data_IF_771188037462
#
_entry.id   IF_771188037462
#
_cell.length_a   1.000
_cell.length_b   1.000
_cell.length_c   1.000
_cell.angle_alpha   90.00
_cell.angle_beta   90.00
_cell.angle_gamma   90.00
#
_symmetry.space_group_name_H-M   'P 1'
#
loop_
_entity.id
_entity.type
_entity.pdbx_description
1 polymer ?
#
# COMPACT_ATOMS: atom_id res chain seq x y z
N UNK A 1 -27.41 27.80 -66.91
CA UNK A 1 -27.29 26.87 -65.59
C UNK A 1 -28.16 26.22 -65.67
N UNK A 2 -27.99 25.16 -65.07
CA UNK A 2 -28.70 23.97 -65.01
C UNK A 2 -29.82 23.85 -64.17
N UNK A 3 -30.49 23.04 -64.94
CA UNK A 3 -32.19 22.28 -63.93
C UNK A 3 -31.59 21.29 -63.15
N UNK A 4 -32.55 20.87 -62.88
CA UNK A 4 -33.17 19.38 -62.09
C UNK A 4 -32.79 19.29 -60.82
N UNK A 5 -32.78 18.61 -59.22
CA UNK A 5 -34.43 18.34 -58.82
C UNK A 5 -34.12 17.19 -58.13
N UNK A 6 -35.28 16.91 -57.51
CA UNK A 6 -35.82 15.82 -56.30
C UNK A 6 -34.83 15.39 -55.28
N UNK A 7 -35.37 15.41 -54.12
CA UNK A 7 -36.33 14.73 -53.44
C UNK A 7 -35.63 13.24 -53.10
N UNK A 8 -35.73 12.62 -51.67
CA UNK A 8 -35.44 11.83 -51.53
C UNK A 8 -35.07 11.59 -49.77
N UNK A 9 -36.71 11.31 -48.81
CA UNK A 9 -35.98 10.80 -48.03
C UNK A 9 -36.42 8.97 -48.07
N UNK A 10 -35.61 8.53 -46.78
CA UNK A 10 -34.93 7.32 -46.62
C UNK A 10 -35.60 7.03 -44.60
N UNK A 11 -36.31 7.04 -44.03
CA UNK A 11 -36.46 6.12 -42.91
C UNK A 11 -36.21 4.30 -43.07
N UNK A 12 -35.51 3.85 -41.92
CA UNK A 12 -35.47 2.78 -41.67
C UNK A 12 -34.69 2.22 -41.10
N UNK A 13 -34.61 2.52 -39.38
CA UNK A 13 -34.68 1.14 -38.84
C UNK A 13 -34.47 -0.24 -39.48
N UNK A 14 -33.81 -0.84 -38.92
CA UNK A 14 -33.32 -2.22 -38.87
C UNK A 14 -32.96 -2.79 -37.47
N UNK A 15 -33.40 -4.39 -37.18
CA UNK A 15 -32.98 -4.56 -35.50
C UNK A 15 -32.44 -5.57 -35.39
N UNK A 16 -32.80 -5.98 -34.33
CA UNK A 16 -32.22 -7.27 -33.99
C UNK A 16 -30.67 -7.73 -34.25
N UNK A 17 -30.13 -7.73 -32.17
CA UNK A 17 -28.96 -8.79 -32.16
C UNK A 17 -29.72 -9.77 -32.07
N UNK A 18 -29.56 -10.66 -33.15
CA UNK A 18 -29.52 -12.58 -33.06
C UNK A 18 -28.30 -13.16 -32.70
N UNK A 19 -28.16 -13.50 -31.15
CA UNK A 19 -27.75 -14.08 -30.76
C UNK A 19 -28.00 -15.53 -31.35
N UNK A 20 -26.87 -15.99 -32.31
CA UNK A 20 -26.84 -17.33 -33.01
C UNK A 20 -26.66 -18.26 -31.49
N UNK A 21 -27.99 -18.89 -31.65
CA UNK A 21 -27.35 -20.55 -30.85
C UNK A 21 -26.75 -21.54 -31.73
N UNK A 22 -25.55 -22.65 -30.68
CA UNK A 22 -25.03 -23.58 -31.20
C UNK A 22 -25.37 -24.37 -30.67
N UNK A 23 -26.89 -25.18 -30.78
CA UNK A 23 -27.00 -26.52 -30.56
C UNK A 23 -26.25 -27.36 -31.41
N UNK A 24 -26.29 -28.40 -31.35
CA UNK A 24 -26.20 -29.23 -30.70
C UNK A 24 -25.15 -30.95 -30.73
N UNK A 25 -24.45 -31.23 -29.85
CA UNK A 25 -24.17 -32.78 -30.16
C UNK A 25 -23.29 -33.16 -28.86
N UNK A 26 -23.49 -34.49 -27.59
CA UNK A 26 -22.61 -34.77 -27.09
C UNK A 26 -23.01 -36.23 -27.62
N UNK A 27 -22.63 -37.03 -26.92
CA UNK A 27 -21.39 -37.72 -26.28
C UNK A 27 -20.10 -38.79 -26.37
N UNK A 28 -18.87 -38.25 -26.30
CA UNK A 28 -18.21 -39.48 -26.23
C UNK A 28 -17.43 -39.71 -25.15
N UNK A 29 -17.99 -41.57 -24.02
CA UNK A 29 -17.60 -41.39 -23.16
C UNK A 29 -16.28 -41.80 -23.15
N UNK A 30 -14.87 -41.42 -22.34
CA UNK A 30 -14.11 -42.81 -21.76
C UNK A 30 -13.45 -41.76 -20.53
N UNK A 31 -13.82 -41.98 -19.26
CA UNK A 31 -12.64 -42.28 -17.93
C UNK A 31 -11.72 -43.57 -18.65
N UNK A 32 -10.81 -43.13 -17.26
CA UNK A 32 -10.21 -43.44 -16.52
C UNK A 32 -9.42 -42.55 -15.90
N UNK A 33 -9.24 -42.76 -14.84
CA UNK A 33 -7.96 -42.55 -13.47
C UNK A 33 -8.42 -40.87 -12.83
N UNK A 34 -8.81 -40.86 -12.11
CA UNK A 34 -8.53 -40.01 -10.65
C UNK A 34 -7.18 -40.15 -10.45
N UNK A 35 -6.29 -39.51 -10.57
CA UNK A 35 -4.93 -39.51 -9.93
C UNK A 35 -5.49 -38.36 -8.60
N UNK A 36 -4.92 -38.37 -7.64
CA UNK A 36 -4.62 -37.15 -6.84
C UNK A 36 -4.37 -35.81 -7.02
N UNK A 37 -5.23 -35.10 -7.72
CA UNK A 37 -4.86 -33.68 -7.72
C UNK A 37 -4.74 -33.47 -6.45
N UNK A 38 -3.04 -33.79 -6.20
CA UNK A 38 -1.61 -32.83 -5.79
C UNK A 38 -1.86 -31.55 -5.79
N UNK A 39 -2.89 -30.63 -4.96
CA UNK A 39 -3.02 -29.26 -5.32
C UNK A 39 -1.89 -28.96 -4.88
N UNK A 40 -1.29 -27.96 -5.85
CA UNK A 40 -0.26 -27.28 -5.41
C UNK A 40 -0.29 -26.52 -3.89
N UNK A 41 -0.11 -26.67 -3.12
CA UNK A 41 -0.45 -25.83 -1.57
C UNK A 41 0.84 -24.62 -2.51
N UNK A 42 0.38 -23.61 -2.69
CA UNK A 42 1.17 -22.42 -3.31
C UNK A 42 0.19 -21.28 -2.98
N UNK A 43 -0.79 -21.35 -2.12
CA UNK A 43 -0.90 -20.49 -0.88
C UNK A 43 0.26 -20.09 0.23
N UNK A 44 1.45 -20.22 -0.27
CA UNK A 44 2.49 -19.08 0.64
C UNK A 44 1.46 -18.04 0.92
N UNK A 45 1.26 -17.56 1.99
CA UNK A 45 0.70 -16.83 2.88
C UNK A 45 1.66 -15.22 2.19
N UNK A 46 1.20 -14.47 0.86
CA UNK A 46 2.29 -13.82 0.17
C UNK A 46 1.54 -12.69 1.03
N UNK A 47 2.58 -12.52 2.38
CA UNK A 47 2.46 -11.10 3.45
C UNK A 47 1.77 -10.03 2.25
N UNK A 48 0.88 -9.46 1.66
CA UNK A 48 0.27 -8.62 0.97
C UNK A 48 0.81 -7.85 0.78
N UNK A 49 1.59 -7.12 -0.29
CA UNK A 49 2.31 -6.01 -0.18
C UNK A 49 1.79 -4.65 0.41
N UNK A 50 0.91 -4.68 0.39
CA UNK A 50 -0.18 -3.92 1.01
C UNK A 50 0.09 -4.51 2.70
N UNK A 51 -0.22 -5.57 3.15
CA UNK A 51 -0.14 -5.92 4.37
C UNK A 51 1.36 -5.31 5.13
N UNK A 52 2.12 -5.76 4.39
CA UNK A 52 3.18 -5.29 4.77
C UNK A 52 3.73 -3.73 4.95
N UNK A 53 2.80 -3.13 4.37
CA UNK A 53 3.00 -1.26 4.17
C UNK A 53 2.31 -1.09 5.27
N UNK A 54 1.26 -1.73 5.78
CA UNK A 54 0.07 -1.13 6.53
C UNK A 54 1.00 -1.65 8.19
N UNK A 55 1.56 -2.70 8.06
CA UNK A 55 2.37 -2.60 9.05
C UNK A 55 4.35 -2.15 9.41
N UNK A 56 4.26 -1.29 8.20
CA UNK A 56 5.42 -0.70 8.15
C UNK A 56 5.90 0.36 9.09
N UNK A 57 7.69 0.17 9.66
CA UNK A 57 7.84 1.51 10.59
C UNK A 57 8.10 2.64 9.79
N UNK A 58 7.86 3.82 10.39
CA UNK A 58 8.57 5.04 9.97
C UNK A 58 9.21 4.98 9.30
N UNK A 59 10.63 4.68 9.44
CA UNK A 59 11.80 4.26 8.82
C UNK A 59 11.76 3.58 7.15
N UNK A 60 10.87 2.88 7.15
CA UNK A 60 10.78 1.61 6.45
C UNK A 60 10.03 1.88 5.14
N UNK A 61 8.56 2.79 5.64
CA UNK A 61 7.78 2.82 4.71
C UNK A 61 7.60 3.81 3.49
N UNK A 62 8.63 4.68 3.59
CA UNK A 62 8.85 4.95 2.03
C UNK A 62 9.66 4.24 1.12
N UNK A 63 10.66 3.15 1.49
CA UNK A 63 11.10 2.28 0.70
C UNK A 63 10.40 1.68 0.19
N UNK A 64 9.17 0.86 1.36
CA UNK A 64 8.28 -0.01 1.14
C UNK A 64 7.46 0.58 -0.03
N UNK A 65 6.88 1.69 -0.05
CA UNK A 65 6.03 2.62 -0.51
C UNK A 65 6.68 2.47 -2.16
N UNK A 66 7.28 3.29 -2.20
CA UNK A 66 8.33 3.30 -3.39
C UNK A 66 8.31 2.15 -4.17
N UNK A 67 8.62 0.86 -3.69
CA UNK A 67 9.08 -0.78 -4.20
C UNK A 67 7.39 -1.03 -4.76
N UNK A 68 6.41 -1.08 -4.01
CA UNK A 68 5.40 -1.19 -4.03
C UNK A 68 4.71 -0.14 -5.42
N UNK A 69 4.92 0.56 -5.29
CA UNK A 69 3.58 1.56 -6.32
C UNK A 69 4.30 1.62 -7.92
N UNK A 70 5.98 2.15 -7.40
CA UNK A 70 6.43 2.94 -8.25
C UNK A 70 8.01 2.54 -8.65
N UNK A 71 8.43 1.29 -8.22
CA UNK A 71 9.79 0.83 -9.32
C UNK A 71 9.51 -0.08 -9.82
N UNK A 72 10.10 -0.64 -10.62
CA UNK A 72 10.56 -1.42 -11.83
C UNK A 72 9.76 -2.90 -11.02
N UNK A 73 8.76 -3.19 -11.56
CA UNK A 73 7.97 -4.69 -11.26
C UNK A 73 7.22 -4.01 -10.19
N UNK A 74 7.00 -2.80 -9.85
CA UNK A 74 5.57 -2.17 -8.85
C UNK A 74 4.52 -2.26 -9.37
N UNK A 75 2.95 -2.00 -8.70
CA UNK A 75 2.20 -2.25 -9.11
C UNK A 75 1.48 -1.84 -10.19
N UNK A 76 1.79 -0.01 -10.57
CA UNK A 76 1.73 1.01 -11.55
C UNK A 76 1.93 0.21 -12.84
N UNK A 77 3.70 -0.61 -12.63
CA UNK A 77 4.43 -1.01 -14.20
C UNK A 77 3.96 -2.26 -14.02
N UNK A 78 3.45 -3.01 -13.38
CA UNK A 78 2.69 -4.59 -13.61
C UNK A 78 1.43 -4.35 -14.41
N UNK A 79 0.50 -3.33 -14.06
CA UNK A 79 -0.55 -3.09 -14.35
C UNK A 79 -0.51 -2.10 -15.66
N UNK A 80 0.68 -0.99 -16.37
CA UNK A 80 1.30 -0.62 -17.46
C UNK A 80 1.20 -2.04 -18.68
N UNK A 81 2.16 -2.67 -18.15
CA UNK A 81 2.64 -3.89 -18.85
C UNK A 81 1.40 -4.76 -19.45
N UNK A 82 0.27 -5.10 -18.36
CA UNK A 82 -0.58 -5.85 -18.64
C UNK A 82 -1.47 -5.41 -19.85
N UNK A 83 -1.95 -4.27 -19.91
CA UNK A 83 -2.20 -2.95 -20.69
C UNK A 83 -2.01 -3.20 -22.02
N UNK A 84 -0.21 -2.39 -21.84
CA UNK A 84 0.51 -3.23 -23.75
C UNK A 84 -0.17 -4.44 -24.06
N UNK A 85 0.35 -5.64 -23.32
CA UNK A 85 -0.27 -6.57 -23.70
C UNK A 85 -1.82 -6.93 -24.14
N UNK A 86 -2.70 -6.74 -22.91
CA UNK A 86 -4.10 -6.75 -23.58
C UNK A 86 -4.29 -5.93 -25.26
N UNK A 87 -3.87 -4.19 -25.12
CA UNK A 87 -3.19 -3.43 -26.09
C UNK A 87 -2.85 -4.16 -27.58
N UNK A 88 -1.99 -5.25 -27.58
CA UNK A 88 -1.68 -5.28 -28.65
C UNK A 88 -2.23 -6.57 -29.16
N UNK A 89 -2.67 -7.82 -27.91
CA UNK A 89 -3.66 -8.62 -28.27
C UNK A 89 -5.03 -8.00 -28.93
N UNK A 90 -5.24 -7.02 -28.54
CA UNK A 90 -6.57 -6.50 -29.60
C UNK A 90 -6.53 -6.01 -31.30
N UNK A 91 -4.99 -5.79 -31.15
CA UNK A 91 -4.59 -4.99 -32.47
C UNK A 91 -4.30 -6.49 -33.39
N UNK A 92 -3.76 -7.10 -32.50
CA UNK A 92 -3.67 -9.13 -33.81
C UNK A 92 -5.45 -9.63 -33.89
N UNK A 93 -6.25 -8.91 -33.12
CA UNK A 93 -7.55 -9.65 -33.19
C UNK A 93 -8.83 -8.90 -34.09
N UNK A 94 -7.86 -7.74 -34.53
CA UNK A 94 -8.87 -6.87 -35.08
C UNK A 94 -9.94 -5.55 -34.15
N UNK A 95 -9.34 -5.68 -32.73
CA UNK A 95 -10.70 -4.63 -31.74
C UNK A 95 -9.94 -3.76 -31.74
N UNK A 96 -9.85 -2.95 -32.56
CA UNK A 96 -8.86 -1.66 -33.01
C UNK A 96 -9.24 -0.33 -31.79
N UNK A 97 -10.87 -0.48 -31.67
CA UNK A 97 -11.03 0.55 -30.91
C UNK A 97 -10.53 0.53 -29.28
N UNK A 98 -10.50 -0.83 -28.54
CA UNK A 98 -10.30 -1.10 -27.66
C UNK A 98 -8.96 -1.22 -27.36
N UNK A 99 -8.12 -1.36 -28.44
CA UNK A 99 -6.91 -1.25 -28.15
C UNK A 99 -6.02 0.24 -27.99
N UNK A 100 -6.84 1.26 -28.72
CA UNK A 100 -6.74 2.44 -28.61
C UNK A 100 -7.26 2.83 -27.05
N UNK A 101 -7.63 2.29 -26.28
CA UNK A 101 -8.74 2.82 -25.42
C UNK A 101 -7.77 2.23 -24.24
N UNK A 102 -6.83 1.17 -24.51
CA UNK A 102 -6.42 0.26 -23.67
C UNK A 102 -4.97 1.13 -23.58
N UNK A 103 -4.36 1.31 -24.62
CA UNK A 103 -3.06 2.51 -24.82
C UNK A 103 -3.48 3.92 -24.32
N UNK A 104 -4.37 4.51 -24.53
CA UNK A 104 -4.66 5.67 -23.30
C UNK A 104 -4.54 5.75 -21.96
N UNK A 105 -5.21 4.29 -21.29
CA UNK A 105 -4.85 4.38 -20.32
C UNK A 105 -3.75 4.00 -19.91
N UNK A 106 -2.87 3.35 -20.33
CA UNK A 106 -1.52 2.55 -20.20
C UNK A 106 -0.85 3.87 -20.21
N UNK A 107 -1.33 4.82 -20.89
CA UNK A 107 -0.39 6.29 -21.11
C UNK A 107 -0.54 7.21 -19.28
N UNK A 108 -1.77 6.96 -19.30
CA UNK A 108 -2.58 7.75 -18.10
C UNK A 108 -1.44 7.14 -17.00
N UNK A 109 -1.27 6.02 -17.01
CA UNK A 109 -1.15 5.18 -15.97
C UNK A 109 0.87 5.26 -15.44
N UNK A 110 1.72 5.88 -16.91
CA UNK A 110 3.03 6.41 -16.99
C UNK A 110 2.56 7.97 -16.23
N UNK A 111 2.12 8.79 -16.91
CA UNK A 111 1.69 9.91 -16.04
C UNK A 111 1.65 9.89 -14.29
N UNK A 112 0.48 8.79 -14.18
CA UNK A 112 0.43 8.62 -13.05
C UNK A 112 1.39 8.25 -11.65
N UNK A 113 2.35 7.39 -13.05
CA UNK A 113 3.46 6.56 -11.72
C UNK A 113 4.33 7.66 -11.72
N UNK A 114 4.61 8.76 -12.28
CA UNK A 114 5.87 10.29 -12.25
C UNK A 114 5.19 10.45 -11.39
N UNK A 115 3.53 10.94 -11.26
CA UNK A 115 3.18 12.02 -9.93
C UNK A 115 3.30 11.11 -8.85
N UNK A 116 3.07 9.87 -8.66
CA UNK A 116 3.37 8.92 -7.91
C UNK A 116 4.45 8.94 -6.99
N UNK A 117 5.84 8.88 -8.04
CA UNK A 117 6.84 8.93 -7.61
C UNK A 117 7.41 9.85 -6.94
N UNK A 118 6.94 11.65 -7.20
CA UNK A 118 6.97 12.44 -6.82
C UNK A 118 6.54 12.66 -4.93
N UNK A 119 5.43 12.46 -5.53
CA UNK A 119 4.55 11.76 -3.76
C UNK A 119 5.61 11.31 -3.11
N UNK A 120 5.99 9.92 -3.59
CA UNK A 120 6.83 8.96 -2.38
C UNK A 120 8.09 9.87 -1.97
N UNK A 121 8.89 10.71 -3.09
CA UNK A 121 9.69 11.69 -2.57
C UNK A 121 9.60 12.74 -1.50
N UNK A 122 8.45 13.42 -1.88
CA UNK A 122 7.71 14.54 -0.96
C UNK A 122 7.38 13.73 0.17
N UNK A 123 6.59 12.60 0.53
CA UNK A 123 6.70 11.96 1.89
C UNK A 123 7.90 11.69 2.78
N UNK A 124 8.95 11.20 2.05
CA UNK A 124 10.19 10.87 2.43
C UNK A 124 10.66 11.84 3.17
N UNK A 125 10.78 13.25 2.39
CA UNK A 125 11.52 14.52 3.04
C UNK A 125 10.43 14.54 4.17
N UNK A 126 9.04 14.45 4.18
CA UNK A 126 8.49 15.13 5.05
C UNK A 126 8.70 14.38 6.77
N UNK A 127 9.01 12.84 6.18
CA UNK A 127 9.26 11.94 7.08
C UNK A 127 10.88 12.18 7.79
N UNK A 128 11.73 12.38 6.84
CA UNK A 128 12.85 12.69 7.72
C UNK A 128 12.86 13.86 7.93
N UNK A 129 12.55 14.67 7.51
CA UNK A 129 12.42 16.01 8.31
C UNK A 129 11.76 16.19 9.68
N UNK A 130 10.95 15.14 9.79
CA UNK A 130 10.10 15.33 11.01
C UNK A 130 11.04 14.41 12.26
N UNK A 131 11.26 13.56 12.19
CA UNK A 131 12.55 12.93 12.50
C UNK A 131 13.71 13.99 13.10
N UNK A 132 14.45 14.71 12.33
CA UNK A 132 15.46 15.61 12.10
C UNK A 132 14.82 15.98 13.38
N UNK A 133 13.71 17.04 13.19
CA UNK A 133 13.16 17.90 14.14
C UNK A 133 12.89 17.00 15.75
N UNK A 134 12.61 16.15 15.91
CA UNK A 134 12.35 15.52 17.10
C UNK A 134 13.70 15.04 17.64
N UNK A 135 14.90 14.51 16.88
CA UNK A 135 16.52 14.58 17.18
C UNK A 135 16.97 15.94 18.07
N UNK A 136 16.61 16.96 16.83
CA UNK A 136 17.27 18.11 17.36
C UNK A 136 16.39 18.39 18.69
N UNK A 137 15.56 18.66 18.95
CA UNK A 137 14.06 19.03 20.28
C UNK A 137 15.25 17.64 21.35
N UNK A 138 15.02 16.81 21.07
CA UNK A 138 15.82 15.45 22.16
C UNK A 138 17.34 16.13 22.50
N UNK A 139 18.21 16.92 21.41
CA UNK A 139 19.67 17.24 21.59
C UNK A 139 19.43 18.56 22.46
N UNK A 140 18.58 19.47 22.43
CA UNK A 140 18.71 20.85 23.22
C UNK A 140 17.59 20.63 24.34
N UNK A 141 16.89 19.25 24.84
CA UNK A 141 16.71 19.03 26.26
C UNK A 141 17.62 18.89 27.12
N UNK A 142 19.14 19.34 27.54
CA UNK A 142 19.08 19.27 29.02
C UNK A 142 18.88 19.31 29.77
N UNK A 143 18.22 18.78 30.38
CA UNK A 143 16.75 18.74 31.65
C UNK A 143 15.98 17.32 32.17
N UNK A 144 16.64 16.64 33.04
CA UNK A 144 17.18 16.26 34.59
C UNK A 144 17.76 15.30 34.69
N UNK A 145 19.51 15.48 34.94
CA UNK A 145 19.87 14.39 35.35
C UNK A 145 21.22 14.84 35.78
N UNK A 146 21.63 16.16 36.77
CA UNK A 146 22.56 17.00 37.06
C UNK A 146 21.56 17.95 37.98
N UNK A 147 21.38 17.45 39.10
CA UNK A 147 20.93 18.82 40.54
C UNK A 147 20.82 17.87 41.70
N UNK A 148 22.05 17.23 42.64
CA UNK A 148 23.34 18.06 42.36
C UNK A 148 24.35 17.13 43.31
N UNK A 149 25.53 17.71 43.31
CA UNK A 149 26.27 16.80 43.68
C UNK A 149 26.60 17.20 45.38
N UNK A 150 26.99 16.03 46.74
CA UNK A 150 27.60 16.21 47.74
C UNK A 150 26.95 16.75 48.86
N UNK A 151 26.84 16.75 49.99
CA UNK A 151 27.35 17.06 51.81
C UNK A 151 28.34 16.42 51.85
N UNK A 152 29.25 17.10 51.29
CA UNK A 152 30.55 17.19 52.13
C UNK A 152 30.74 18.04 53.02
N UNK A 153 29.97 17.69 54.55
CA UNK A 153 30.70 18.43 55.24
C UNK A 153 30.60 17.60 56.91
N UNK A 154 31.80 17.71 56.91
CA UNK A 154 32.84 16.16 57.48
C UNK A 154 32.85 17.83 58.77
N UNK A 155 32.27 18.13 60.01
CA UNK A 155 33.41 18.63 61.26
C UNK A 155 32.17 17.70 62.20
N UNK A 156 32.86 16.83 63.10
CA UNK A 156 32.90 16.77 64.59
C UNK A 156 31.58 15.81 65.19
N UNK A 157 31.73 14.46 65.38
CA UNK A 157 31.44 13.58 66.25
C UNK A 157 31.53 14.26 67.92
N UNK A 158 30.40 13.77 68.38
CA UNK A 158 30.58 12.61 69.11
C UNK A 158 28.98 12.12 69.27
N UNK A 159 29.01 10.79 68.91
CA UNK A 159 28.73 9.32 69.45
C UNK A 159 26.86 9.50 69.64
N UNK A 160 26.14 8.37 70.02
CA UNK A 160 24.97 7.94 70.12
C UNK A 160 24.40 7.54 71.45
N UNK A 161 23.73 8.36 71.93
CA UNK A 161 22.96 7.99 73.16
C UNK A 161 22.06 6.94 72.96
N UNK A 162 21.21 5.86 73.28
CA UNK A 162 20.18 5.36 73.69
C UNK A 162 20.50 4.70 75.22
N UNK A 163 19.13 5.14 76.16
CA UNK A 163 17.70 4.36 75.40
C UNK A 163 16.63 5.18 76.30
N UNK A 164 15.77 5.17 75.75
CA UNK A 164 14.09 6.10 76.02
C UNK A 164 13.70 4.80 76.83
N UNK A 165 13.67 4.61 78.06
CA UNK A 165 12.60 3.20 78.66
C UNK A 165 11.50 4.00 79.38
N UNK A 166 10.29 3.28 79.54
CA UNK A 166 9.32 3.47 80.39
C UNK A 166 8.25 4.75 79.96
N UNK A 167 7.13 4.39 79.70
CA UNK A 167 6.11 3.67 80.41
C UNK A 167 5.09 4.79 80.73
N UNK A 168 4.07 4.73 80.18
CA UNK A 168 2.91 4.65 80.91
C UNK A 168 0.93 4.96 79.67
N UNK A 169 0.21 3.63 79.91
CA UNK A 169 -1.16 3.96 79.59
C UNK A 169 -2.16 4.31 80.49
N UNK A 170 -2.52 5.40 80.00
CA UNK A 170 -3.80 5.33 80.85
C UNK A 170 -4.88 4.59 80.85
N UNK A 171 -5.21 3.76 81.57
CA UNK A 171 -6.14 3.13 82.22
C UNK A 171 -7.57 4.18 82.44
N UNK A 172 -8.80 3.80 81.32
CA UNK A 172 -10.33 4.01 81.35
C UNK A 172 -10.91 3.33 80.63
N UNK A 173 -11.82 2.44 80.77
CA UNK A 173 -12.70 2.50 81.95
C UNK A 173 -13.00 1.03 82.78
#
# INVERSE_FOLDING_TARGET
MSPHGVSGSRSGLVPGLRFGAVEDAAPLQHHPTTAPATSPDGGSPATDGNDRLAAARTEEFTDLFREAVTEDFGAVARLHQMLETASEWCRVHGARSSASELDAIASRLTDLGEELHLVAENVDHEIRSRAHRAAAAARLSPAASARGTSPGQRNDAPAPVPPSVTRSLPRSR
#
